data_IF_951900920650
#
_entry.id   IF_951900920650
#
_cell.length_a   1.000
_cell.length_b   1.000
_cell.length_c   1.000
_cell.angle_alpha   90.00
_cell.angle_beta   90.00
_cell.angle_gamma   90.00
#
_symmetry.space_group_name_H-M   'P 1'
#
loop_
_entity.id
_entity.type
_entity.pdbx_description
1 polymer ?
#
# COMPACT_ATOMS: atom_id res chain seq x y z
N UNK A 1 -6.66 0.01 -14.61
CA UNK A 1 -5.37 0.35 -14.69
C UNK A 1 -4.45 0.95 -13.93
N UNK A 2 -3.80 0.31 -13.11
CA UNK A 2 -3.03 0.92 -11.51
C UNK A 2 -1.51 0.59 -11.72
N UNK A 3 -0.38 1.57 -11.80
CA UNK A 3 0.63 1.28 -11.63
C UNK A 3 1.96 1.49 -10.88
N UNK A 4 2.85 1.09 -10.37
CA UNK A 4 3.39 1.03 -9.16
C UNK A 4 4.96 1.19 -9.66
N UNK A 5 5.63 2.07 -9.22
CA UNK A 5 7.20 2.64 -9.53
C UNK A 5 8.10 2.13 -8.04
N UNK A 6 8.49 1.18 -7.96
CA UNK A 6 9.29 0.64 -7.00
C UNK A 6 10.40 -0.24 -6.92
N UNK A 7 11.11 -0.17 -6.40
CA UNK A 7 12.22 -1.26 -6.09
C UNK A 7 12.02 -2.45 -5.63
N UNK A 8 11.84 -3.74 -6.65
CA UNK A 8 11.03 -4.76 -5.99
C UNK A 8 12.24 -6.22 -5.73
N UNK A 9 13.30 -5.73 -6.43
CA UNK A 9 13.99 -6.94 -6.38
C UNK A 9 15.70 -5.91 -4.94
N UNK A 10 15.45 -5.03 -3.96
CA UNK A 10 16.24 -4.47 -3.26
C UNK A 10 17.77 -3.89 -3.84
N UNK A 11 17.52 -3.66 -5.62
CA UNK A 11 18.86 -3.83 -6.07
C UNK A 11 19.53 -1.90 -6.18
N UNK A 12 18.27 -1.21 -5.95
CA UNK A 12 18.25 0.41 -5.58
C UNK A 12 17.92 1.23 -6.95
N UNK A 13 17.48 0.06 -7.92
CA UNK A 13 16.82 1.04 -9.07
C UNK A 13 15.38 0.96 -9.03
N UNK A 14 14.68 1.71 -9.40
CA UNK A 14 13.08 1.39 -9.36
C UNK A 14 12.11 0.85 -10.74
N UNK A 15 11.69 -0.15 -10.53
CA UNK A 15 11.20 -0.72 -11.11
C UNK A 15 9.37 -0.60 -11.53
N UNK A 16 8.68 -1.73 -12.59
CA UNK A 16 7.60 -0.44 -12.73
C UNK A 16 6.80 -1.92 -12.72
N UNK A 17 5.70 -1.69 -11.92
CA UNK A 17 4.87 -2.91 -12.11
C UNK A 17 3.52 -2.55 -12.38
N UNK A 18 2.80 -2.96 -13.53
CA UNK A 18 1.47 -2.53 -14.33
C UNK A 18 0.27 -3.62 -13.90
N UNK A 19 -0.95 -3.29 -13.55
CA UNK A 19 -2.00 -3.73 -13.41
C UNK A 19 -3.39 -3.98 -14.68
N UNK A 20 -2.89 -5.39 -15.04
CA UNK A 20 -4.16 -4.71 -16.35
C UNK A 20 -5.59 -5.02 -16.55
N UNK A 21 -6.22 -4.99 -17.12
CA UNK A 21 -7.75 -5.04 -17.04
C UNK A 21 -7.74 -6.65 -17.85
N UNK A 22 -8.51 -7.68 -17.45
CA UNK A 22 -8.45 -8.87 -18.22
C UNK A 22 -7.11 -9.46 -19.51
N UNK A 23 -5.93 -8.95 -18.93
CA UNK A 23 -4.93 -9.58 -19.38
C UNK A 23 -3.46 -9.47 -18.16
N UNK A 24 -2.46 -10.48 -18.39
CA UNK A 24 -1.70 -10.90 -17.53
C UNK A 24 -0.58 -8.93 -17.13
N UNK A 25 -0.85 -9.09 -15.73
CA UNK A 25 0.31 -7.93 -14.75
C UNK A 25 1.62 -7.74 -15.41
N UNK A 26 1.90 -7.36 -15.76
CA UNK A 26 3.30 -6.67 -16.42
C UNK A 26 3.93 -6.07 -14.70
N UNK A 27 5.52 -7.13 -14.73
CA UNK A 27 6.52 -6.17 -13.87
C UNK A 27 7.87 -6.04 -14.92
N UNK A 28 8.28 -4.91 -15.64
CA UNK A 28 9.45 -4.37 -16.01
C UNK A 28 10.50 -3.99 -15.01
N UNK A 29 11.45 -4.64 -14.62
CA UNK A 29 12.72 -4.99 -13.96
C UNK A 29 13.41 -3.33 -14.65
N UNK A 30 14.24 -2.91 -13.74
CA UNK A 30 15.11 -1.92 -14.65
C UNK A 30 16.28 -2.63 -14.36
N UNK A 31 17.15 -2.57 -15.59
CA UNK A 31 17.89 -2.70 -15.49
C UNK A 31 19.70 -1.89 -15.34
N UNK A 32 19.46 -0.79 -14.84
CA UNK A 32 20.47 0.35 -14.62
C UNK A 32 20.88 0.88 -15.47
N UNK A 33 20.78 0.68 -16.50
CA UNK A 33 21.32 0.97 -17.88
C UNK A 33 20.20 2.30 -18.81
N UNK A 34 18.70 2.58 -18.19
CA UNK A 34 17.85 3.02 -18.64
C UNK A 34 16.74 2.27 -19.49
N UNK A 35 17.26 1.30 -19.73
CA UNK A 35 16.40 -0.01 -20.09
C UNK A 35 15.73 -0.77 -19.16
N UNK A 36 14.23 -1.71 -19.65
CA UNK A 36 13.27 -2.39 -18.44
C UNK A 36 13.46 -3.78 -19.44
N UNK A 37 12.94 -5.00 -18.69
CA UNK A 37 13.29 -6.47 -19.21
C UNK A 37 11.62 -6.62 -18.27
N UNK A 38 10.46 -6.81 -19.19
CA UNK A 38 9.70 -7.29 -19.05
C UNK A 38 9.74 -9.04 -18.45
N UNK A 39 9.26 -8.86 -16.68
CA UNK A 39 9.65 -9.97 -16.05
C UNK A 39 8.36 -10.69 -14.97
N UNK A 40 7.45 -10.21 -15.47
CA UNK A 40 5.88 -10.56 -14.66
C UNK A 40 5.64 -12.13 -14.25
N UNK A 41 5.95 -13.06 -15.73
CA UNK A 41 6.37 -14.25 -15.24
C UNK A 41 6.97 -15.02 -14.72
N UNK A 42 7.90 -14.66 -14.74
CA UNK A 42 9.05 -15.05 -13.89
C UNK A 42 9.20 -14.70 -12.60
N UNK A 43 8.45 -13.79 -12.21
CA UNK A 43 8.10 -12.87 -11.22
C UNK A 43 7.25 -13.50 -10.45
N UNK A 44 6.56 -14.32 -11.05
CA UNK A 44 5.26 -14.93 -10.35
C UNK A 44 4.15 -13.64 -10.10
N UNK A 45 4.02 -12.80 -10.62
CA UNK A 45 2.69 -11.76 -10.71
C UNK A 45 2.27 -10.94 -11.95
N UNK A 46 2.20 -11.80 -13.03
CA UNK A 46 1.42 -11.99 -13.73
C UNK A 46 -0.07 -12.16 -13.66
N UNK A 47 -0.03 -13.14 -12.83
CA UNK A 47 -1.58 -14.13 -13.22
C UNK A 47 -1.69 -14.09 -11.49
N UNK A 48 -2.32 -14.25 -10.80
CA UNK A 48 -2.94 -15.35 -9.33
C UNK A 48 -2.63 -16.77 -9.25
N UNK A 49 -3.08 -17.36 -8.26
CA UNK A 49 -2.93 -18.61 -8.25
C UNK A 49 -3.46 -20.09 -8.80
N UNK A 50 -4.26 -19.65 -9.54
CA UNK A 50 -5.13 -20.46 -10.63
C UNK A 50 -4.54 -20.12 -11.43
N UNK A 51 -3.57 -18.82 -12.42
CA UNK A 51 -2.63 -18.77 -13.58
C UNK A 51 -3.93 -18.23 -14.61
N UNK A 52 -5.39 -17.90 -14.47
CA UNK A 52 -5.56 -16.81 -15.31
C UNK A 52 -5.52 -15.25 -15.15
N UNK A 53 -5.93 -14.95 -16.67
CA UNK A 53 -5.62 -12.96 -16.62
C UNK A 53 -6.99 -12.44 -15.82
N UNK A 54 -6.51 -11.63 -14.61
CA UNK A 54 -7.43 -11.16 -13.89
C UNK A 54 -7.87 -9.45 -14.10
N UNK A 55 -9.01 -8.71 -13.91
CA UNK A 55 -9.11 -7.36 -14.18
C UNK A 55 -9.02 -6.49 -13.03
N UNK A 56 -7.20 -6.34 -13.38
CA UNK A 56 -6.56 -5.21 -12.18
C UNK A 56 -6.90 -4.12 -12.79
N UNK A 57 -7.08 -3.27 -11.37
CA UNK A 57 -7.21 -1.59 -11.24
C UNK A 57 -6.57 -0.66 -10.46
N UNK A 58 -6.74 -1.27 -9.17
CA UNK A 58 -5.92 -0.54 -8.35
C UNK A 58 -4.73 -1.37 -7.86
N UNK A 59 -3.57 -0.26 -7.23
CA UNK A 59 -2.62 -1.16 -6.55
C UNK A 59 -1.85 -0.65 -5.63
N UNK A 60 -1.64 -1.78 -4.66
CA UNK A 60 -0.93 -1.12 -3.21
C UNK A 60 0.58 -1.63 -3.04
N UNK A 61 1.61 -1.14 -2.27
CA UNK A 61 2.91 -0.96 -1.94
C UNK A 61 3.08 -1.26 -0.50
N UNK A 62 3.46 -2.74 0.10
CA UNK A 62 3.50 -2.21 1.61
C UNK A 62 3.80 -3.77 2.42
N UNK A 63 4.76 -3.71 3.62
CA UNK A 63 4.90 -4.92 3.96
C UNK A 63 3.88 -5.43 4.85
N UNK A 64 3.20 -6.01 4.53
CA UNK A 64 2.03 -6.67 5.48
C UNK A 64 2.25 -7.39 6.36
N UNK A 65 3.34 -8.60 6.22
CA UNK A 65 3.54 -9.43 7.02
C UNK A 65 4.63 -9.10 8.23
N UNK A 66 5.05 -7.38 7.76
CA UNK A 66 6.44 -7.43 9.06
C UNK A 66 7.80 -8.10 8.69
N UNK A 67 7.70 -8.68 7.39
CA UNK A 67 9.11 -9.47 7.46
C UNK A 67 10.20 -8.23 6.45
N UNK A 68 9.75 -7.07 6.59
CA UNK A 68 10.51 -5.85 5.73
C UNK A 68 11.09 -6.29 4.61
N UNK A 69 9.77 -6.71 3.68
CA UNK A 69 10.14 -7.18 2.14
C UNK A 69 9.00 -6.42 1.48
N UNK A 70 8.60 -5.55 1.13
CA UNK A 70 6.99 -4.72 0.49
C UNK A 70 6.56 -5.66 -0.52
N UNK A 71 5.28 -5.91 0.09
CA UNK A 71 4.62 -6.56 -0.94
C UNK A 71 3.45 -5.86 -2.12
N UNK A 72 2.94 -6.57 -3.31
CA UNK A 72 2.38 -6.08 -4.12
C UNK A 72 0.74 -6.63 -4.14
N UNK A 73 -0.64 -5.82 -3.37
CA UNK A 73 -1.41 -6.06 -3.54
C UNK A 73 -2.64 -5.23 -4.88
N UNK A 74 -2.98 -5.97 -5.23
CA UNK A 74 -4.11 -5.80 -6.72
C UNK A 74 -5.13 -6.14 -6.91
N UNK A 75 -6.31 -5.05 -6.53
CA UNK A 75 -7.85 -5.48 -6.90
C UNK A 75 -8.32 -5.60 -8.07
N UNK A 76 -9.08 -6.58 -8.28
CA UNK A 76 -9.80 -7.17 -9.49
C UNK A 76 -11.31 -6.93 -9.29
N UNK A 77 -12.02 -8.15 -10.59
CA UNK A 77 -13.34 -7.73 -10.46
C UNK A 77 -14.05 -8.95 -9.76
N UNK A 78 -15.57 -9.22 -9.79
CA UNK A 78 -16.48 -9.81 -9.16
C UNK A 78 -16.20 -11.28 -9.90
N UNK A 79 -16.46 -12.33 -9.53
CA UNK A 79 -16.27 -13.65 -9.66
C UNK A 79 -14.96 -14.15 -9.46
N UNK A 80 -13.55 -13.12 -9.13
CA UNK A 80 -12.26 -13.38 -9.04
C UNK A 80 -12.11 -13.13 -7.52
N UNK A 81 -11.04 -12.88 -6.81
CA UNK A 81 -10.23 -12.47 -5.99
C UNK A 81 -9.54 -11.23 -6.36
N UNK A 82 -9.50 -10.23 -4.84
CA UNK A 82 -8.08 -9.29 -5.13
C UNK A 82 -6.91 -9.83 -4.73
N UNK A 83 -5.58 -9.65 -5.54
CA UNK A 83 -4.70 -10.85 -5.29
C UNK A 83 -3.14 -9.79 -4.48
N UNK A 84 -3.01 -10.63 -3.34
CA UNK A 84 -1.66 -10.31 -2.61
C UNK A 84 -0.94 -11.23 -3.05
N UNK A 85 0.32 -10.31 -3.58
CA UNK A 85 1.80 -11.05 -3.84
C UNK A 85 2.87 -11.00 -2.91
N UNK A 86 3.22 -12.00 -2.31
CA UNK A 86 3.76 -11.50 -0.96
C UNK A 86 5.59 -12.00 -1.70
N UNK A 87 6.02 -10.91 -0.99
CA UNK A 87 7.57 -10.95 -1.87
C UNK A 87 8.15 -12.28 -0.89
N UNK A 88 8.47 -12.63 -1.42
CA UNK A 88 9.54 -14.11 -1.08
C UNK A 88 11.04 -13.72 -1.11
N UNK A 89 11.51 -12.15 -1.45
CA UNK A 89 13.11 -11.78 -2.05
C UNK A 89 13.19 -11.98 -3.60
N UNK A 90 14.35 -11.23 -3.63
CA UNK A 90 15.29 -11.09 -5.17
C UNK A 90 14.22 -11.41 -6.21
N UNK A 91 12.91 -10.11 -6.06
CA UNK A 91 12.48 -10.22 -6.92
C UNK A 91 11.46 -11.29 -7.36
N UNK A 92 11.63 -12.05 -6.67
CA UNK A 92 10.21 -13.38 -6.58
C UNK A 92 9.34 -12.98 -5.54
N UNK A 93 7.61 -13.16 -6.25
CA UNK A 93 6.88 -13.09 -5.62
C UNK A 93 5.81 -14.81 -5.09
N UNK A 94 4.85 -14.67 -4.35
CA UNK A 94 3.64 -15.73 -4.50
C UNK A 94 2.27 -15.17 -3.77
N UNK A 95 1.31 -15.66 -4.73
CA UNK A 95 -0.22 -15.62 -4.16
C UNK A 95 0.03 -15.74 -2.79
N UNK A 96 -0.09 -14.55 -1.71
CA UNK A 96 -0.83 -15.47 -0.14
C UNK A 96 -1.92 -15.18 -0.05
N UNK A 97 -3.06 -14.94 -1.29
CA UNK A 97 -4.30 -14.16 -0.90
C UNK A 97 -5.27 -15.00 -0.15
N UNK A 98 -5.53 -16.26 -0.07
CA UNK A 98 -6.25 -17.07 0.84
C UNK A 98 -5.05 -17.31 1.79
N UNK A 99 -4.11 -17.46 1.97
CA UNK A 99 -3.24 -18.00 3.39
C UNK A 99 -3.55 -16.56 4.28
N UNK A 100 -3.62 -14.93 3.96
CA UNK A 100 -3.63 -13.70 4.14
C UNK A 100 -5.49 -13.72 4.66
N UNK A 101 -6.57 -14.28 3.85
CA UNK A 101 -7.57 -14.49 3.96
C UNK A 101 -8.62 -13.51 3.42
N UNK A 102 -7.97 -13.19 2.26
CA UNK A 102 -8.13 -12.11 1.49
C UNK A 102 -9.03 -12.92 0.41
N UNK A 103 -9.29 -13.91 -0.21
CA UNK A 103 -9.79 -14.72 -1.09
C UNK A 103 -11.19 -14.59 -1.18
N UNK A 104 -11.42 -14.77 0.07
CA UNK A 104 -13.26 -15.14 -0.08
C UNK A 104 -13.78 -13.38 0.50
N UNK A 105 -13.35 -12.87 0.61
CA UNK A 105 -13.66 -11.58 1.33
C UNK A 105 -13.82 -10.30 0.20
N UNK A 106 -13.19 -10.63 -1.13
CA UNK A 106 -13.04 -9.91 -2.13
C UNK A 106 -14.07 -10.12 -3.42
N UNK A 107 -14.64 -11.85 -3.23
CA UNK A 107 -14.96 -12.46 -4.69
C UNK A 107 -16.04 -11.73 -5.13
N UNK A 108 -16.82 -11.35 -4.57
CA UNK A 108 -18.38 -10.78 -5.39
C UNK A 108 -18.19 -9.25 -5.02
N UNK A 109 -17.27 -8.56 -5.32
CA UNK A 109 -17.23 -7.44 -5.29
C UNK A 109 -15.44 -6.51 -6.67
N UNK A 110 -16.21 -5.66 -6.72
CA UNK A 110 -15.31 -5.28 -7.50
C UNK A 110 -14.38 -3.76 -7.36
N UNK A 111 -13.53 -4.28 -6.98
CA UNK A 111 -12.01 -3.43 -6.40
C UNK A 111 -11.47 -2.31 -7.08
N UNK A 112 -11.33 -1.04 -6.78
CA UNK A 112 -10.75 0.09 -7.62
C UNK A 112 -9.67 0.58 -6.85
N UNK A 113 -10.29 1.80 -6.20
CA UNK A 113 -8.72 1.74 -5.27
C UNK A 113 -8.64 1.25 -4.01
N UNK A 114 -7.43 1.39 -3.63
CA UNK A 114 -6.68 0.64 -2.63
C UNK A 114 -5.35 0.88 -2.03
N UNK A 115 -4.89 0.83 -0.57
CA UNK A 115 -3.78 1.16 -0.19
C UNK A 115 -3.74 0.17 1.36
N UNK A 116 -2.13 -0.03 1.30
CA UNK A 116 -1.99 -0.19 2.50
C UNK A 116 -1.89 0.87 3.71
N UNK A 117 -1.89 0.61 5.26
CA UNK A 117 -1.97 1.87 6.00
C UNK A 117 -2.27 1.15 7.46
N UNK A 118 -1.39 1.62 8.91
CA UNK A 118 -1.78 1.28 10.26
C UNK A 118 -2.51 2.33 10.60
N UNK A 119 -3.62 1.66 10.75
CA UNK A 119 -5.15 2.17 11.18
C UNK A 119 -4.94 2.85 12.64
N UNK A 120 -4.84 1.45 13.40
CA UNK A 120 -4.99 1.72 14.41
C UNK A 120 -3.05 2.33 15.17
N UNK A 121 -2.39 2.04 14.50
CA UNK A 121 -1.19 2.88 15.05
C UNK A 121 -0.05 1.33 15.46
N UNK A 122 -0.78 0.53 15.22
CA UNK A 122 0.25 -0.83 15.94
C UNK A 122 1.10 -1.60 15.49
N UNK A 123 1.42 -1.10 14.35
CA UNK A 123 2.79 -1.59 13.44
C UNK A 123 2.23 -2.42 12.35
N UNK A 124 1.20 -2.95 12.50
CA UNK A 124 0.80 -3.87 11.46
C UNK A 124 0.35 -3.24 10.51
N UNK A 125 0.11 -3.20 9.03
CA UNK A 125 -0.13 -2.66 7.97
C UNK A 125 -1.82 -2.67 7.58
N UNK A 126 -2.78 -2.61 7.65
CA UNK A 126 -4.24 -2.50 7.44
C UNK A 126 -4.43 -2.33 5.91
N UNK A 127 -5.58 -2.90 5.22
CA UNK A 127 -5.72 -2.63 4.41
C UNK A 127 -7.39 -1.70 3.47
N UNK A 128 -7.33 -0.92 2.74
CA UNK A 128 -8.35 -0.15 2.62
C UNK A 128 -8.93 -0.81 1.33
N UNK A 129 -10.16 -1.05 0.67
CA UNK A 129 -10.41 -1.40 -0.72
C UNK A 129 -11.50 -0.88 -1.18
N UNK A 130 -11.48 0.18 -1.61
CA UNK A 130 -12.63 0.70 -2.97
C UNK A 130 -13.44 0.05 -3.45
N UNK A 131 -14.98 -0.23 -3.60
CA UNK A 131 -15.31 -0.97 -4.22
C UNK A 131 -16.72 -0.41 -5.19
N UNK A 132 -17.48 -1.00 -6.01
CA UNK A 132 -18.10 0.05 -6.64
C UNK A 132 -18.61 -0.89 -8.18
N UNK A 133 -20.22 -1.57 -8.49
CA UNK A 133 -19.63 -2.33 -10.04
C UNK A 133 -19.67 -1.13 -11.04
N UNK A 134 -19.09 -1.70 -12.35
CA UNK A 134 -19.48 -1.04 -13.44
C UNK A 134 -20.98 -1.26 -14.11
N UNK A 135 -21.57 -2.29 -13.65
CA UNK A 135 -22.26 -2.17 -15.05
C UNK A 135 -24.07 -1.90 -13.71
N UNK A 136 -24.89 -0.66 -13.79
CA UNK A 136 -26.30 -0.69 -13.46
C UNK A 136 -27.12 -1.66 -13.05
N UNK A 137 -27.06 -2.60 -14.07
CA UNK A 137 -28.14 -3.61 -15.04
C UNK A 137 -27.59 -4.64 -14.23
N UNK A 138 -26.72 -4.89 -13.15
CA UNK A 138 -26.33 -5.84 -12.15
C UNK A 138 -27.53 -6.19 -11.18
N UNK A 139 -28.04 -4.96 -10.73
CA UNK A 139 -29.20 -4.95 -10.18
C UNK A 139 -30.20 -5.65 -10.30
N UNK A 140 -30.46 -5.94 -11.81
CA UNK A 140 -31.44 -6.56 -12.47
C UNK A 140 -31.12 -7.97 -12.67
N UNK A 141 -29.96 -8.50 -12.76
CA UNK A 141 -29.33 -9.77 -13.07
C UNK A 141 -29.39 -10.87 -12.14
N UNK A 142 -29.88 -10.48 -10.97
CA UNK A 142 -29.86 -11.45 -9.91
C UNK A 142 -28.68 -12.22 -9.42
N UNK A 143 -27.39 -11.44 -9.80
CA UNK A 143 -26.52 -12.46 -9.57
C UNK A 143 -25.56 -12.47 -8.20
N UNK A 144 -26.44 -12.14 -7.20
CA UNK A 144 -26.21 -11.88 -5.85
C UNK A 144 -24.92 -10.50 -5.64
N UNK A 145 -24.50 -9.92 -6.48
CA UNK A 145 -23.68 -8.33 -6.19
C UNK A 145 -25.10 -7.14 -6.82
N UNK A 146 -24.29 -6.18 -6.13
CA UNK A 146 -25.12 -4.42 -6.61
C UNK A 146 -23.87 -3.92 -7.22
N UNK A 147 -24.55 -2.55 -7.72
CA UNK A 147 -24.02 -1.27 -8.48
C UNK A 147 -23.56 -0.50 -7.28
N UNK A 148 -24.05 0.05 -6.33
CA UNK A 148 -23.29 0.37 -5.48
C UNK A 148 -23.15 -1.06 -4.67
N UNK A 149 -21.44 -0.95 -4.16
CA UNK A 149 -20.99 -1.97 -3.17
C UNK A 149 -20.40 -1.71 -1.91
N UNK A 150 -20.12 -1.96 -0.44
CA UNK A 150 -19.76 -1.48 0.35
C UNK A 150 -17.82 -1.57 -0.02
N UNK A 151 -17.36 -0.30 0.72
CA UNK A 151 -15.76 -0.14 0.98
C UNK A 151 -15.36 -1.25 2.02
N UNK A 152 -14.41 -2.09 1.86
CA UNK A 152 -13.87 -2.81 2.50
C UNK A 152 -12.58 -2.36 3.24
N UNK A 153 -12.51 -1.94 5.04
CA UNK A 153 -11.51 -1.99 5.63
C UNK A 153 -11.07 -3.59 6.55
N UNK A 154 -9.95 -3.75 5.74
CA UNK A 154 -9.26 -4.96 6.47
C UNK A 154 -8.34 -4.70 7.76
N UNK A 155 -8.58 -5.29 8.78
CA UNK A 155 -7.41 -5.47 10.40
C UNK A 155 -6.50 -6.28 9.73
N UNK A 156 -5.59 -5.93 9.82
CA UNK A 156 -4.51 -7.31 9.82
C UNK A 156 -3.92 -7.46 11.42
N UNK A 157 -4.13 -8.98 11.47
CA UNK A 157 -3.33 -9.33 12.53
C UNK A 157 -2.46 -10.70 12.58
N UNK A 158 -0.76 -9.97 12.04
CA UNK A 158 0.19 -10.91 11.99
C UNK A 158 0.25 -11.68 11.03
N UNK A 159 -0.13 -10.24 9.97
CA UNK A 159 -0.32 -10.93 8.50
C UNK A 159 -1.59 -11.89 7.98
N UNK A 160 -2.33 -11.92 8.72
CA UNK A 160 -4.08 -12.18 8.16
C UNK A 160 -4.62 -10.85 8.34
N UNK A 161 -5.71 -11.04 7.13
CA UNK A 161 -6.68 -9.90 7.06
C UNK A 161 -8.16 -10.33 7.60
N UNK A 162 -8.35 -9.46 8.30
CA UNK A 162 -10.07 -9.57 9.23
C UNK A 162 -10.97 -8.47 8.66
N UNK A 163 -11.94 -8.76 7.82
CA UNK A 163 -12.96 -7.56 7.65
C UNK A 163 -13.20 -7.55 8.85
N UNK A 164 -13.26 -6.30 9.07
CA UNK A 164 -13.26 -4.67 9.66
C UNK A 164 -14.98 -4.32 9.65
N UNK A 165 -15.91 -5.44 10.65
CA UNK A 165 -17.40 -5.20 10.90
C UNK A 165 -17.53 -5.18 12.48
N UNK A 166 -17.18 -3.99 12.91
CA UNK A 166 -17.78 -3.83 14.68
C UNK A 166 -19.25 -4.55 14.90
N UNK A 167 -19.93 -4.86 15.31
CA UNK A 167 -21.22 -5.22 15.37
C UNK A 167 -22.04 -5.73 14.37
N UNK A 168 -21.28 -5.99 13.37
CA UNK A 168 -21.66 -6.38 11.62
C UNK A 168 -22.20 -4.99 11.21
N UNK A 169 -21.99 -3.81 11.67
CA UNK A 169 -22.05 -2.34 10.72
C UNK A 169 -20.56 -1.96 9.96
N UNK A 170 -20.84 -1.63 9.11
CA UNK A 170 -20.01 -0.94 7.84
C UNK A 170 -19.59 0.42 8.54
N UNK A 171 -18.21 0.65 8.88
CA UNK A 171 -17.66 1.64 9.56
C UNK A 171 -17.05 2.72 8.61
N UNK A 172 -17.00 2.24 6.91
CA UNK A 172 -16.67 3.43 6.12
C UNK A 172 -18.06 4.18 5.40
N UNK A 173 -19.11 3.60 6.04
CA UNK A 173 -20.60 4.15 5.37
C UNK A 173 -21.68 3.25 4.65
N UNK A 174 -22.32 3.90 3.80
CA UNK A 174 -23.46 3.17 3.57
C UNK A 174 -22.59 2.39 1.68
N UNK A 175 -22.63 1.60 1.19
CA UNK A 175 -22.36 1.23 0.17
C UNK A 175 -23.07 2.06 -1.20
N UNK A 176 -21.86 1.98 -2.15
CA UNK A 176 -21.64 3.77 -3.15
C UNK A 176 -20.84 2.92 -4.11
N UNK A 177 -20.82 3.70 -5.40
CA UNK A 177 -19.83 3.20 -6.77
C UNK A 177 -18.64 4.33 -6.24
N UNK A 178 -17.64 3.45 -5.48
CA UNK A 178 -16.66 4.27 -5.12
C UNK A 178 -15.32 3.73 -6.57
N UNK A 179 -14.47 4.99 -6.62
CA UNK A 179 -13.27 4.83 -7.50
C UNK A 179 -12.17 4.81 -6.90
N UNK A 180 -11.71 6.08 -7.20
CA UNK A 180 -10.29 6.58 -6.22
C UNK A 180 -10.45 6.44 -4.36
N UNK A 181 -9.38 6.00 -4.18
CA UNK A 181 -9.01 6.45 -2.54
C UNK A 181 -7.78 7.00 -2.48
N UNK A 182 -7.45 7.95 -1.48
CA UNK A 182 -6.58 8.29 -0.66
C UNK A 182 -6.55 8.02 0.32
N UNK A 183 -5.29 8.04 1.62
CA UNK A 183 -4.82 7.90 2.53
C UNK A 183 -4.06 9.17 2.93
N UNK A 184 -4.33 9.71 3.46
CA UNK A 184 -3.56 10.96 4.60
C UNK A 184 -3.97 11.25 6.40
N UNK A 185 -2.18 11.67 6.82
CA UNK A 185 -3.23 12.38 7.96
C UNK A 185 -3.06 13.89 7.54
N UNK A 186 -4.64 14.17 7.04
CA UNK A 186 -5.04 15.24 6.56
C UNK A 186 -5.18 16.27 7.71
N UNK A 187 -4.85 16.50 9.14
CA UNK A 187 -5.43 17.20 10.18
C UNK A 187 -3.92 17.58 10.65
N UNK A 188 -2.89 16.51 10.91
CA UNK A 188 -1.84 16.08 11.12
C UNK A 188 -1.90 15.45 12.74
N UNK A 189 -2.49 14.60 13.00
CA UNK A 189 -3.10 14.54 14.94
C UNK A 189 -2.16 12.92 15.25
N UNK A 190 -1.64 12.58 14.14
CA UNK A 190 -0.86 11.76 13.88
C UNK A 190 -1.83 9.92 13.79
N UNK A 191 -2.95 9.81 13.13
CA UNK A 191 -3.82 9.19 12.98
C UNK A 191 -3.64 9.20 11.28
N UNK A 192 -4.25 8.36 10.45
CA UNK A 192 -4.30 7.76 8.78
C UNK A 192 -5.75 8.05 8.62
N UNK A 193 -6.13 8.83 7.80
CA UNK A 193 -7.70 9.11 7.39
C UNK A 193 -7.64 8.51 5.99
N UNK A 194 -8.85 8.23 5.66
CA UNK A 194 -9.51 7.70 4.38
C UNK A 194 -10.41 8.79 3.47
N UNK A 195 -9.56 9.33 2.18
CA UNK A 195 -10.77 9.82 1.23
C UNK A 195 -11.28 8.65 0.09
N UNK A 196 -12.23 8.96 -0.04
CA UNK A 196 -12.69 8.18 -1.24
C UNK A 196 -13.51 8.99 -1.96
N UNK A 197 -13.40 8.80 -3.75
CA UNK A 197 -13.76 9.37 -4.60
C UNK A 197 -15.34 8.56 -4.92
N UNK A 198 -16.40 8.94 -5.41
CA UNK A 198 -17.84 8.62 -6.00
C UNK A 198 -18.27 8.69 -7.07
N UNK A 199 -18.70 7.33 -7.48
CA UNK A 199 -19.07 7.93 -9.02
C UNK A 199 -20.84 8.44 -9.04
N UNK A 200 -20.67 9.94 -10.05
CA UNK A 200 -21.88 10.92 -9.69
C UNK A 200 -22.16 11.09 -8.28
N UNK A 201 -21.22 10.91 -7.63
CA UNK A 201 -22.06 11.28 -5.58
C UNK A 201 -20.53 12.04 -5.02
N UNK A 202 -20.84 12.70 -3.88
CA UNK A 202 -19.81 13.22 -3.14
C UNK A 202 -19.09 12.52 -2.77
N UNK A 203 -17.62 12.67 -3.12
CA UNK A 203 -16.33 11.77 -1.90
C UNK A 203 -16.92 12.04 -1.14
N UNK A 204 -15.86 11.09 -0.23
CA UNK A 204 -16.62 11.19 1.39
C UNK A 204 -14.76 10.81 1.74
N UNK A 205 -14.88 11.78 2.57
CA UNK A 205 -13.95 11.82 4.01
C UNK A 205 -14.10 11.28 5.37
N UNK A 206 -13.66 9.87 5.56
CA UNK A 206 -13.65 9.55 6.76
C UNK A 206 -12.26 9.68 7.68
N UNK A 207 -12.97 10.44 8.43
CA UNK A 207 -11.86 10.57 9.78
C UNK A 207 -11.39 9.45 10.75
N UNK A 208 -10.33 9.12 11.32
CA UNK A 208 -9.90 8.13 11.85
C UNK A 208 -9.76 8.64 13.14
N UNK A 209 -9.85 8.14 14.57
CA UNK A 209 -10.13 8.49 15.69
C UNK A 209 -9.76 7.67 16.70
N UNK A 210 -8.63 6.75 16.42
CA UNK A 210 -8.52 5.46 16.63
C UNK A 210 -7.00 5.41 16.83
N UNK A 211 -5.91 5.78 15.64
CA UNK A 211 -4.56 5.45 16.00
C UNK A 211 -3.88 6.72 16.78
N UNK A 212 -4.57 7.48 16.94
CA UNK A 212 -3.80 9.02 17.24
C UNK A 212 -3.84 8.53 18.81
N UNK A 213 -4.62 7.59 19.47
CA UNK A 213 -4.24 6.98 20.97
C UNK A 213 -3.05 6.23 21.03
N UNK A 214 -2.12 6.22 19.79
CA UNK A 214 -1.37 4.76 19.81
C UNK A 214 0.20 6.20 19.84
N UNK A 215 1.42 5.36 20.07
CA UNK A 215 2.13 6.08 19.61
C UNK A 215 2.63 6.22 18.12
N UNK A 216 3.38 6.90 17.12
CA UNK A 216 3.48 6.89 16.13
C UNK A 216 4.32 7.87 15.75
N UNK A 217 5.25 7.54 14.33
CA UNK A 217 6.13 8.63 13.62
C UNK A 217 5.58 9.16 12.09
N UNK A 218 6.10 10.57 11.73
CA UNK A 218 5.60 11.09 10.47
C UNK A 218 7.20 11.30 10.12
N UNK A 219 7.65 10.90 9.09
CA UNK A 219 8.43 11.33 8.60
C UNK A 219 8.62 11.74 7.05
N UNK A 220 9.08 12.69 6.90
CA UNK A 220 8.53 13.67 5.43
C UNK A 220 9.99 13.94 4.77
N UNK A 221 10.30 13.32 3.90
CA UNK A 221 11.66 13.68 2.98
C UNK A 221 11.58 15.00 2.38
N UNK A 222 13.29 15.60 2.35
CA UNK A 222 13.86 16.79 1.49
C UNK A 222 14.92 16.11 0.69
N UNK A 223 14.64 15.71 -0.79
CA UNK A 223 16.01 15.30 -1.08
C UNK A 223 16.67 16.51 -1.86
N UNK A 224 18.15 16.44 -1.64
CA UNK A 224 19.28 17.74 -2.00
C UNK A 224 19.75 17.21 -3.55
N UNK A 225 19.95 16.08 -3.71
CA UNK A 225 21.25 15.07 -4.72
C UNK A 225 19.84 14.57 -5.37
N UNK A 226 19.04 13.50 -4.30
CA UNK A 226 17.70 13.00 -5.13
C UNK A 226 16.75 14.48 -5.35
N UNK A 227 15.77 13.88 -6.01
CA UNK A 227 14.68 14.24 -6.24
C UNK A 227 14.19 14.55 -4.96
N UNK A 228 13.67 16.12 -4.55
CA UNK A 228 12.88 16.64 -4.31
C UNK A 228 12.16 15.86 -2.80
N UNK A 229 11.45 15.59 -3.34
CA UNK A 229 10.24 14.63 -3.04
C UNK A 229 10.91 13.40 -2.08
N UNK A 230 12.07 12.93 -2.41
CA UNK A 230 12.64 11.51 -1.90
C UNK A 230 11.93 10.49 -2.52
N UNK A 231 11.07 10.54 -3.75
CA UNK A 231 10.58 9.39 -4.35
C UNK A 231 11.52 8.62 -4.72
N UNK A 232 11.41 7.36 -4.20
CA UNK A 232 12.37 6.25 -4.49
C UNK A 232 13.16 5.48 -3.36
N UNK A 233 12.97 6.77 -2.05
CA UNK A 233 13.90 6.32 -1.23
C UNK A 233 12.76 5.06 -0.49
N UNK A 234 14.26 4.28 0.35
CA UNK A 234 13.59 3.59 1.04
C UNK A 234 14.13 3.86 2.71
N UNK A 235 12.83 3.49 3.63
CA UNK A 235 13.12 3.99 5.33
C UNK A 235 12.73 2.76 6.07
N UNK A 236 14.11 2.54 6.96
CA UNK A 236 13.91 1.34 7.84
C UNK A 236 13.66 2.07 9.18
N UNK A 237 13.11 1.51 9.79
CA UNK A 237 12.41 2.16 11.24
C UNK A 237 12.78 0.84 12.16
N UNK A 238 13.62 0.98 13.24
CA UNK A 238 13.85 -0.20 14.13
C UNK A 238 12.98 0.35 15.64
N UNK A 239 12.57 -0.47 16.22
CA UNK A 239 12.02 -0.06 17.07
C UNK A 239 10.96 -1.28 18.21
N UNK A 240 11.54 -1.42 19.25
CA UNK A 240 10.77 -2.23 20.03
C UNK A 240 11.15 -3.72 19.87
N UNK A 241 12.38 -3.92 18.95
CA UNK A 241 12.65 -5.28 18.27
C UNK A 241 12.00 -5.68 17.05
N UNK A 242 11.28 -4.85 16.47
CA UNK A 242 10.67 -5.05 15.19
C UNK A 242 11.45 -3.85 13.99
N UNK A 243 11.26 -4.37 12.66
CA UNK A 243 11.53 -3.27 11.57
C UNK A 243 10.50 -3.32 11.00
N UNK A 244 10.01 -1.63 10.59
CA UNK A 244 9.13 -1.65 9.53
C UNK A 244 9.33 -0.91 8.60
N UNK A 245 9.40 -0.89 6.98
CA UNK A 245 9.72 -0.73 5.86
C UNK A 245 8.44 0.47 5.78
N UNK A 246 9.27 1.56 4.92
CA UNK A 246 7.87 2.36 4.23
C UNK A 246 9.13 2.78 2.69
N UNK A 247 8.50 2.90 1.37
CA UNK A 247 8.95 3.47 0.59
C UNK A 247 8.12 4.68 0.31
N UNK A 248 9.19 5.43 -0.11
CA UNK A 248 8.35 6.98 -0.54
C UNK A 248 7.91 6.82 -2.06
N UNK A 249 6.60 6.15 -2.75
CA UNK A 249 6.33 5.89 -4.01
C UNK A 249 5.49 7.13 -4.01
N UNK A 250 5.59 7.22 -5.69
CA UNK A 250 4.71 8.21 -6.40
C UNK A 250 3.82 7.93 -7.17
N UNK A 251 2.82 7.26 -7.01
CA UNK A 251 1.51 6.54 -7.63
C UNK A 251 1.19 5.66 -7.37
N UNK A 252 -0.06 5.15 -6.68
CA UNK A 252 -0.34 4.09 -5.91
C UNK A 252 -1.97 4.07 -6.21
N UNK A 253 -2.93 2.59 -5.72
CA UNK A 253 -4.27 3.25 -5.63
C UNK A 253 -4.67 3.01 -7.07
N UNK A 254 -6.11 3.62 -6.98
CA UNK A 254 -7.01 3.89 -8.64
C UNK A 254 -7.22 5.73 -9.01
N UNK A 255 -6.32 5.87 -9.94
CA UNK A 255 -6.43 7.37 -9.94
C UNK A 255 -6.50 8.56 -9.17
N UNK A 256 -5.33 8.37 -8.27
CA UNK A 256 -5.40 8.86 -6.39
C UNK A 256 -3.62 9.07 -6.31
N UNK A 257 -3.54 8.88 -5.59
CA UNK A 257 -1.71 9.11 -4.76
C UNK A 257 -2.26 9.47 -3.28
N UNK A 258 -1.84 8.44 -2.43
CA UNK A 258 -1.44 8.79 -0.90
C UNK A 258 -0.77 10.00 -0.58
N UNK A 259 -0.96 10.59 0.63
CA UNK A 259 0.35 11.42 1.69
C UNK A 259 1.92 10.77 0.88
N UNK A 260 2.67 11.74 0.80
CA UNK A 260 4.13 11.40 0.57
C UNK A 260 4.90 11.39 1.87
N UNK A 261 4.26 11.31 2.45
CA UNK A 261 5.27 11.41 4.27
C UNK A 261 4.81 9.94 4.90
N UNK A 262 5.75 9.04 5.11
CA UNK A 262 6.26 7.64 5.56
C UNK A 262 5.76 7.85 6.42
N UNK A 263 4.38 7.18 7.43
CA UNK A 263 4.03 6.98 8.60
C UNK A 263 4.19 5.71 9.49
N UNK A 264 4.87 5.64 10.07
CA UNK A 264 5.16 4.12 11.17
C UNK A 264 4.08 4.14 12.66
N UNK A 265 3.08 3.47 12.98
CA UNK A 265 2.54 3.45 14.15
C UNK A 265 3.88 2.49 14.70
N UNK A 266 3.90 2.86 16.27
CA UNK A 266 4.80 2.40 17.39
C UNK A 266 4.36 1.85 17.97
N UNK A 267 2.66 1.71 18.81
CA UNK A 267 2.02 1.30 19.53
C UNK A 267 2.22 1.86 20.74
N UNK A 268 2.55 1.30 21.41
CA UNK A 268 3.11 1.50 22.82
C UNK A 268 4.47 1.75 23.33
N UNK A 269 4.83 1.99 21.71
CA UNK A 269 6.69 1.95 22.30
C UNK A 269 7.16 3.40 22.24
N UNK A 270 7.64 3.81 23.72
CA UNK A 270 8.02 5.54 23.59
C UNK A 270 9.56 5.49 22.98
N UNK A 271 10.46 4.58 22.12
CA UNK A 271 11.60 5.07 22.11
C UNK A 271 12.09 3.97 20.16
N UNK A 272 12.20 5.37 19.12
CA UNK A 272 13.03 4.31 18.10
C UNK A 272 14.02 4.40 18.49
N UNK A 273 14.58 2.71 18.27
CA UNK A 273 16.18 2.84 18.37
C UNK A 273 16.88 3.45 16.92
N UNK A 274 16.44 3.12 15.57
CA UNK A 274 17.00 4.07 14.78
C UNK A 274 16.11 3.88 13.69
N UNK A 275 16.40 5.22 12.77
CA UNK A 275 15.59 5.48 11.59
C UNK A 275 16.60 5.30 10.33
N UNK A 276 16.79 4.46 9.56
CA UNK A 276 17.50 4.64 8.30
C UNK A 276 17.36 4.77 7.24
N UNK A 277 17.62 5.83 6.31
CA UNK A 277 16.77 6.43 5.44
C UNK A 277 18.33 6.40 4.14
N UNK A 278 17.71 4.68 2.61
CA UNK A 278 18.33 5.05 1.93
C UNK A 278 17.80 5.70 0.89
N UNK A 279 18.32 7.05 0.09
CA UNK A 279 18.25 7.74 -0.92
C UNK A 279 17.99 6.84 -2.47
N UNK A 280 17.80 7.63 -3.35
CA UNK A 280 17.86 7.66 -4.74
C UNK A 280 19.31 7.62 -5.21
N UNK A 281 20.19 8.47 -4.11
CA UNK A 281 21.56 9.07 -4.81
C UNK A 281 22.20 7.65 -4.40
N UNK A 282 21.73 7.23 -3.75
CA UNK A 282 22.67 5.98 -2.68
C UNK A 282 23.19 6.17 -1.38
N UNK A 283 22.84 7.48 -1.11
CA UNK A 283 23.31 7.89 0.10
C UNK A 283 22.42 7.22 0.97
N UNK A 284 23.25 6.58 2.14
CA UNK A 284 21.94 5.98 3.48
C UNK A 284 22.69 6.76 4.41
N UNK A 285 21.33 7.59 4.95
CA UNK A 285 21.42 8.16 6.25
C UNK A 285 21.43 7.23 7.41
N UNK A 286 21.56 7.41 9.10
CA UNK A 286 20.83 6.62 9.88
C UNK A 286 20.61 7.50 11.25
N UNK A 287 19.63 7.97 11.43
CA UNK A 287 18.87 8.45 12.76
C UNK A 287 18.81 8.18 13.66
N UNK A 288 19.21 8.99 14.95
CA UNK A 288 18.68 8.08 16.10
C UNK A 288 18.35 8.99 17.39
N UNK A 289 17.68 8.26 18.53
CA UNK A 289 17.43 9.42 19.34
C UNK A 289 16.14 10.12 19.13
N UNK A 290 15.41 9.73 18.01
CA UNK A 290 14.25 10.29 17.59
C UNK A 290 12.73 10.63 18.64
N UNK A 291 12.42 11.77 18.27
CA UNK A 291 11.02 12.05 19.45
C UNK A 291 10.12 11.00 18.69
N UNK A 292 8.69 10.51 19.30
CA UNK A 292 7.58 10.21 18.97
C UNK A 292 6.51 10.94 18.62
N UNK A 293 5.53 10.97 18.10
CA UNK A 293 4.23 11.60 18.10
C UNK A 293 4.42 13.04 17.48
N UNK A 294 4.91 12.71 16.17
CA UNK A 294 5.17 14.43 15.31
C UNK A 294 5.88 13.57 14.13
N UNK A 295 5.70 14.78 13.21
CA UNK A 295 6.27 15.10 11.71
C UNK A 295 7.86 15.03 12.12
N UNK A 296 8.62 14.15 11.77
CA UNK A 296 10.00 14.59 11.39
C UNK A 296 10.33 14.81 10.32
N UNK A 297 10.92 16.18 9.51
CA UNK A 297 11.72 16.29 8.38
C UNK A 297 12.74 16.05 8.24
N UNK A 298 13.39 14.94 7.48
CA UNK A 298 14.69 14.40 7.29
C UNK A 298 15.23 15.42 5.46
N UNK A 299 16.10 16.44 6.26
CA UNK A 299 16.96 16.97 4.68
C UNK A 299 18.06 15.63 4.45
N UNK A 300 17.94 14.91 2.92
CA UNK A 300 19.27 14.42 2.53
C UNK A 300 20.87 15.33 2.84
N UNK A 301 21.57 14.65 3.68
CA UNK A 301 23.09 15.38 3.67
C UNK A 301 24.17 14.75 2.62
N UNK A 302 24.27 15.93 2.03
CA UNK A 302 25.55 15.40 0.97
C UNK A 302 26.91 14.68 1.61
N UNK A 303 26.97 13.99 2.09
CA UNK A 303 27.92 13.87 3.46
C UNK A 303 28.36 12.33 1.97
N UNK A 304 29.01 12.39 1.29
CA UNK A 304 29.69 11.67 0.53
C UNK A 304 29.59 9.94 1.29
N UNK A 305 29.17 9.18 0.57
CA UNK A 305 29.08 7.68 0.76
C UNK A 305 30.39 7.27 0.85
N UNK A 306 31.28 6.55 1.48
CA UNK A 306 32.03 6.34 2.04
C UNK A 306 32.49 4.93 1.10
N UNK A 307 32.91 4.96 -0.30
CA UNK A 307 33.17 3.77 -0.57
C UNK A 307 33.98 2.65 -0.03
N UNK A 308 33.17 1.67 0.23
CA UNK A 308 33.98 0.33 0.48
C UNK A 308 34.52 -0.80 -0.29
#
# INVERSE_FOLDING_TARGET
FGVLFVDVDDDGDVDLYVANDSTPNFLWRNEGDGTFAEVGLQAQVAYGAMGHSQAGMGVAWGDYDGDARPDIFSTHFEDDYNTLYRNEGEGLFADASVAAGLGRTSFHLVGFGTGFFDRDNDGDLDLLVANGHVYPQIERAGSGTSYAQPNQLLDNRAGRFELLLPSGEDVLGPAKVSRGSAIADYDNDGDLDILVTNLDDRPALLRNDVGNRQNWLGVELVGRESNRGGIGARLRLAAGGKVQVRDIISGSSFLSSEDPRAHFGLGQIERVDSLQVRWPSGVVQVLKNLRINQYLVVEEDGSEAGRR
#
